data_IF_143246613862
#
_entry.id   IF_143246613862
#
_cell.length_a   1.000
_cell.length_b   1.000
_cell.length_c   1.000
_cell.angle_alpha   90.00
_cell.angle_beta   90.00
_cell.angle_gamma   90.00
#
_symmetry.space_group_name_H-M   'P 1'
#
loop_
_entity.id
_entity.type
_entity.pdbx_description
1 polymer ?
#
# COMPACT_ATOMS: atom_id res chain seq x y z
N UNK A 1 7.92 -2.12 -0.42
CA UNK A 1 8.31 -1.03 -0.21
C UNK A 1 7.22 -0.27 1.12
N UNK A 2 7.91 -0.51 2.32
CA UNK A 2 6.49 -0.51 3.46
C UNK A 2 7.23 0.47 4.03
N UNK A 3 6.38 1.52 4.63
CA UNK A 3 6.99 2.82 5.24
C UNK A 3 6.09 2.87 6.64
N UNK A 4 7.06 3.73 7.38
CA UNK A 4 6.01 3.73 9.08
C UNK A 4 6.32 5.36 8.54
N UNK A 5 5.42 6.04 9.75
CA UNK A 5 5.54 7.89 9.89
C UNK A 5 5.78 7.72 11.25
N UNK A 6 6.72 8.51 11.73
CA UNK A 6 7.07 8.88 13.14
C UNK A 6 7.20 10.70 13.03
N UNK A 7 6.17 10.48 13.77
CA UNK A 7 5.30 12.51 14.54
C UNK A 7 7.10 12.76 15.39
N UNK A 8 7.89 13.87 15.01
CA UNK A 8 8.67 14.37 15.72
C UNK A 8 8.60 15.35 16.58
N UNK A 9 8.93 15.88 17.60
CA UNK A 9 9.27 17.39 17.78
C UNK A 9 9.60 18.57 16.90
N UNK A 10 9.24 19.58 16.75
CA UNK A 10 8.70 21.04 15.24
C UNK A 10 10.03 21.33 15.19
N UNK A 11 11.30 20.71 16.34
CA UNK A 11 12.58 21.33 16.91
C UNK A 11 13.78 20.35 15.82
N UNK A 12 13.34 19.52 15.69
CA UNK A 12 13.55 18.17 14.95
C UNK A 12 14.31 18.42 13.45
N UNK A 13 14.93 18.54 13.05
CA UNK A 13 15.83 19.08 11.63
C UNK A 13 16.35 17.73 11.00
N UNK A 14 16.43 16.37 11.37
CA UNK A 14 17.48 15.83 10.58
C UNK A 14 16.87 14.73 11.59
N UNK A 15 16.57 13.49 10.81
CA UNK A 15 16.28 11.92 11.19
C UNK A 15 16.95 10.99 10.61
N UNK A 16 17.42 9.93 11.29
CA UNK A 16 18.52 8.53 10.71
C UNK A 16 17.73 7.15 11.85
N UNK A 17 18.16 6.39 11.21
CA UNK A 17 17.71 4.92 11.63
C UNK A 17 17.64 3.63 10.92
N UNK A 18 16.96 2.69 11.77
CA UNK A 18 17.02 1.59 10.77
C UNK A 18 15.93 0.58 10.67
N UNK A 19 15.35 0.13 9.94
CA UNK A 19 14.39 -0.96 10.30
C UNK A 19 15.25 -2.32 9.91
N UNK A 20 14.34 -3.06 11.08
CA UNK A 20 15.48 -4.63 11.19
C UNK A 20 16.95 -4.69 10.64
N UNK A 21 17.64 -3.64 11.13
CA UNK A 21 18.90 -3.29 11.35
C UNK A 21 19.52 -2.89 10.12
N UNK A 22 18.65 -2.76 9.02
CA UNK A 22 19.19 -2.15 7.36
C UNK A 22 18.93 -0.18 7.86
N UNK A 23 20.05 0.31 7.66
CA UNK A 23 19.72 1.74 7.43
C UNK A 23 18.72 2.27 6.27
N UNK A 24 17.81 3.34 6.79
CA UNK A 24 16.77 3.77 5.80
C UNK A 24 16.35 5.02 5.89
N UNK A 25 16.50 5.26 4.52
CA UNK A 25 16.12 7.15 4.14
C UNK A 25 14.74 7.42 5.03
N UNK A 26 15.16 8.54 5.62
CA UNK A 26 13.55 9.30 6.15
C UNK A 26 13.71 10.44 5.33
N UNK A 27 12.49 10.83 4.82
CA UNK A 27 12.28 12.14 4.65
C UNK A 27 11.09 12.85 5.21
N UNK A 28 11.36 13.96 5.44
CA UNK A 28 9.81 14.67 5.81
C UNK A 28 8.92 15.21 5.14
N UNK A 29 7.81 14.91 5.01
CA UNK A 29 6.52 15.08 4.42
C UNK A 29 5.16 15.59 5.26
N UNK A 30 5.06 16.65 5.18
CA UNK A 30 3.87 17.75 5.75
C UNK A 30 4.21 17.56 7.61
N UNK A 31 5.15 17.77 8.21
CA UNK A 31 5.64 17.54 9.65
C UNK A 31 5.78 15.98 10.03
N UNK A 32 5.40 15.00 9.16
CA UNK A 32 5.81 13.56 9.41
C UNK A 32 7.38 13.37 9.07
N UNK A 33 8.21 12.26 9.65
CA UNK A 33 9.24 11.94 9.10
C UNK A 33 8.65 10.40 8.61
N UNK A 34 8.87 10.17 7.69
CA UNK A 34 8.22 8.64 6.07
C UNK A 34 9.75 7.76 6.35
N UNK A 35 10.07 7.28 6.83
CA UNK A 35 11.02 5.99 7.00
C UNK A 35 10.59 4.86 5.71
N UNK A 36 11.43 4.45 4.51
CA UNK A 36 10.95 3.45 4.08
C UNK A 36 12.04 2.19 3.85
N UNK A 37 11.28 1.19 4.06
CA UNK A 37 11.94 -0.34 4.43
C UNK A 37 11.73 -1.46 2.51
N UNK A 38 12.30 -2.11 2.62
CA UNK A 38 12.03 -2.98 1.54
C UNK A 38 11.19 -4.44 2.25
N UNK A 39 10.34 -4.30 2.79
CA UNK A 39 9.54 -5.50 3.49
C UNK A 39 8.92 -5.85 2.23
N UNK A 40 9.38 -7.19 2.24
CA UNK A 40 8.64 -7.74 1.35
C UNK A 40 7.83 -9.41 1.58
N UNK A 41 7.54 -8.86 2.77
CA UNK A 41 7.04 -10.13 3.30
C UNK A 41 6.22 -9.50 4.67
N UNK A 42 5.05 -10.66 5.34
CA UNK A 42 4.30 -10.07 6.02
C UNK A 42 4.94 -10.11 7.04
N UNK A 43 5.04 -9.28 8.52
CA UNK A 43 5.72 -9.38 9.34
C UNK A 43 6.04 -8.22 10.20
N UNK A 44 6.64 -8.50 11.64
CA UNK A 44 6.66 -7.38 12.31
C UNK A 44 8.10 -7.14 11.98
N UNK A 45 8.71 -5.82 12.01
CA UNK A 45 9.67 -4.74 11.50
C UNK A 45 9.93 -3.91 12.81
N UNK A 46 11.55 -4.55 13.41
CA UNK A 46 12.05 -3.31 14.43
C UNK A 46 12.21 -1.97 13.99
N UNK A 47 12.34 -0.77 14.38
CA UNK A 47 12.44 0.34 13.78
C UNK A 47 12.99 0.75 15.32
N UNK A 48 14.21 1.85 14.40
CA UNK A 48 15.30 2.71 15.74
C UNK A 48 15.20 3.63 14.71
N UNK A 49 14.88 5.06 15.42
CA UNK A 49 15.19 6.34 14.74
C UNK A 49 16.08 7.35 15.53
N UNK A 50 17.06 7.74 15.42
CA UNK A 50 17.70 9.06 15.65
C UNK A 50 17.27 10.46 15.54
N UNK A 51 16.83 10.96 16.26
CA UNK A 51 16.21 12.83 15.99
C UNK A 51 17.07 13.40 16.33
N UNK A 52 17.24 14.58 15.49
CA UNK A 52 18.26 15.84 15.82
C UNK A 52 17.94 17.50 15.86
N UNK A 53 18.16 18.28 16.51
CA UNK A 53 17.57 19.59 16.34
C UNK A 53 18.42 20.01 15.94
N UNK A 54 18.34 21.26 15.81
CA UNK A 54 19.22 22.20 14.81
C UNK A 54 20.55 22.66 15.68
N UNK A 55 20.41 22.50 17.19
CA UNK A 55 21.66 22.60 18.23
C UNK A 55 22.30 21.60 18.03
N UNK A 56 21.67 20.34 17.29
CA UNK A 56 22.83 18.98 17.44
C UNK A 56 22.52 17.85 18.91
N UNK A 57 21.37 18.45 19.58
CA UNK A 57 21.19 17.49 20.60
C UNK A 57 20.44 16.22 19.55
N UNK A 58 20.62 14.89 20.96
CA UNK A 58 20.09 13.72 19.62
C UNK A 58 19.04 12.91 20.79
N UNK A 59 18.25 12.74 20.53
CA UNK A 59 17.11 11.57 21.04
C UNK A 59 16.62 10.46 20.07
N UNK A 60 16.95 9.16 20.81
CA UNK A 60 16.59 8.54 19.93
C UNK A 60 14.94 7.57 20.43
N UNK A 61 14.70 6.59 19.32
CA UNK A 61 13.07 6.57 19.64
C UNK A 61 13.08 5.07 18.75
N UNK A 62 12.46 3.63 19.47
CA UNK A 62 12.03 2.11 18.83
C UNK A 62 10.37 2.23 19.19
N UNK A 63 10.66 1.40 18.11
CA UNK A 63 9.15 1.18 18.26
C UNK A 63 8.74 -0.57 17.28
N UNK A 64 7.74 -0.70 16.54
CA UNK A 64 7.66 -1.67 15.20
C UNK A 64 6.76 -1.64 14.68
N UNK A 65 6.97 -2.19 13.47
CA UNK A 65 6.33 -1.73 12.05
C UNK A 65 5.73 -3.09 11.76
N UNK A 66 4.28 -3.19 11.64
CA UNK A 66 3.60 -4.06 11.24
C UNK A 66 3.25 -3.89 10.05
N UNK A 67 3.63 -4.77 8.91
CA UNK A 67 3.37 -5.09 7.70
C UNK A 67 2.50 -5.76 7.19
N UNK A 68 1.59 -5.82 6.51
CA UNK A 68 0.85 -7.23 5.81
C UNK A 68 0.59 -6.54 4.59
N UNK A 69 0.85 -7.31 3.51
CA UNK A 69 1.13 -7.54 1.60
C UNK A 69 -0.28 -7.82 1.75
N UNK A 70 -0.64 -6.90 0.75
CA UNK A 70 -2.09 -7.04 -0.07
C UNK A 70 -2.56 -8.39 -0.24
N UNK A 71 -3.58 -8.80 -0.18
CA UNK A 71 -4.02 -10.12 -0.50
C UNK A 71 -5.54 -9.57 -1.43
N UNK A 72 -5.84 -10.69 -2.15
CA UNK A 72 -6.85 -10.08 -2.77
C UNK A 72 -7.93 -11.01 -3.00
N UNK A 73 -9.12 -11.03 -3.30
CA UNK A 73 -10.49 -11.82 -3.26
C UNK A 73 -11.26 -11.74 -4.72
N UNK A 74 -10.58 -12.31 -5.75
CA UNK A 74 -11.07 -11.85 -7.11
C UNK A 74 -11.88 -13.21 -7.96
N UNK A 75 -12.17 -13.95 -6.96
CA UNK A 75 -12.52 -15.24 -7.13
C UNK A 75 -14.08 -15.17 -6.48
N UNK A 76 -15.10 -14.58 -6.64
CA UNK A 76 -16.60 -14.53 -5.77
C UNK A 76 -17.32 -14.74 -6.54
N UNK A 77 -18.44 -15.83 -6.49
CA UNK A 77 -19.17 -16.97 -7.51
C UNK A 77 -20.69 -15.90 -7.35
N UNK A 78 -21.26 -16.42 -8.38
CA UNK A 78 -23.01 -16.24 -7.94
C UNK A 78 -23.57 -17.49 -6.99
N UNK A 79 -22.89 -18.23 -6.89
CA UNK A 79 -22.85 -19.52 -5.52
C UNK A 79 -22.60 -18.87 -4.52
N UNK A 80 -21.60 -18.36 -4.44
CA UNK A 80 -21.14 -17.65 -3.07
C UNK A 80 -22.24 -16.75 -2.36
N UNK A 81 -22.95 -16.06 -3.42
CA UNK A 81 -23.86 -14.85 -3.35
C UNK A 81 -25.14 -15.93 -2.90
N UNK A 82 -25.57 -16.81 -3.76
CA UNK A 82 -26.80 -17.91 -3.81
C UNK A 82 -26.94 -18.17 -2.08
N UNK A 83 -25.66 -19.00 -1.76
CA UNK A 83 -25.77 -19.60 -0.64
C UNK A 83 -25.18 -19.00 0.45
N UNK A 84 -25.07 -17.31 0.23
CA UNK A 84 -24.95 -16.79 1.33
C UNK A 84 -23.89 -16.77 2.02
N UNK A 85 -22.68 -17.53 1.32
CA UNK A 85 -21.12 -17.78 2.16
C UNK A 85 -20.56 -16.65 2.46
N UNK A 86 -19.84 -16.43 3.49
CA UNK A 86 -18.85 -14.98 3.99
C UNK A 86 -17.97 -14.26 2.80
N UNK A 87 -17.95 -15.11 1.59
CA UNK A 87 -17.29 -14.67 0.79
C UNK A 87 -18.38 -13.96 -0.38
N UNK A 88 -19.65 -14.22 -0.53
CA UNK A 88 -20.72 -14.03 -1.38
C UNK A 88 -21.07 -12.02 -0.54
N UNK A 89 -20.60 -11.78 0.27
CA UNK A 89 -20.90 -10.54 0.68
C UNK A 89 -20.04 -9.51 1.01
N UNK A 90 -20.56 -8.27 0.33
CA UNK A 90 -19.40 -7.14 0.57
C UNK A 90 -19.71 -6.99 2.46
N UNK A 91 -18.53 -6.95 3.47
CA UNK A 91 -18.98 -6.88 4.83
C UNK A 91 -17.65 -5.95 4.92
N UNK A 92 -17.98 -5.60 6.28
CA UNK A 92 -16.57 -4.45 6.66
C UNK A 92 -15.14 -4.55 6.92
N UNK A 93 -14.92 -6.55 6.93
CA UNK A 93 -13.89 -6.64 6.67
C UNK A 93 -13.25 -6.48 5.60
N UNK A 94 -14.34 -6.74 4.17
CA UNK A 94 -13.92 -6.18 2.76
C UNK A 94 -13.65 -5.30 2.23
N UNK A 95 -14.46 -3.96 2.84
CA UNK A 95 -14.28 -2.93 2.88
C UNK A 95 -12.64 -2.39 3.30
N UNK A 96 -12.42 -2.46 4.61
CA UNK A 96 -11.36 -2.28 4.71
C UNK A 96 -10.34 -2.91 4.29
N UNK A 97 -9.93 -4.14 3.88
CA UNK A 97 -9.19 -4.77 3.32
C UNK A 97 -8.97 -4.02 1.54
N UNK A 98 -10.09 -3.60 0.93
CA UNK A 98 -9.77 -3.31 -0.11
C UNK A 98 -9.56 -1.69 -0.27
N UNK A 99 -9.73 -0.61 0.57
CA UNK A 99 -9.57 0.38 0.92
C UNK A 99 -7.93 0.50 1.41
N UNK A 100 -7.31 -0.25 2.58
CA UNK A 100 -6.58 -0.85 2.76
C UNK A 100 -5.70 -1.49 1.95
N UNK A 101 -5.72 -1.92 0.59
CA UNK A 101 -5.08 -2.39 -0.23
C UNK A 101 -4.90 -1.31 -1.11
N UNK A 102 -5.95 -0.62 -1.84
CA UNK A 102 -5.53 0.63 -2.47
C UNK A 102 -4.31 1.91 -1.44
N UNK A 103 -4.47 2.11 -0.62
CA UNK A 103 -3.85 2.52 0.36
C UNK A 103 -2.32 2.25 0.15
N UNK A 104 -1.86 1.33 0.38
CA UNK A 104 -0.96 0.30 0.43
C UNK A 104 -0.09 0.70 -0.97
N UNK A 105 -1.29 0.29 -1.99
CA UNK A 105 -0.64 0.17 -3.57
C UNK A 105 -0.23 1.01 -3.90
N UNK A 106 -1.29 2.47 -3.25
CA UNK A 106 -0.86 3.84 -3.50
C UNK A 106 0.02 4.23 -3.33
N UNK A 107 0.52 4.41 -1.82
CA UNK A 107 1.96 4.43 -1.03
C UNK A 107 3.29 3.93 -1.75
N UNK A 108 3.02 2.79 -2.17
CA UNK A 108 4.02 1.99 -3.26
C UNK A 108 4.39 2.69 -4.26
N UNK A 109 3.28 3.59 -4.85
CA UNK A 109 3.41 4.60 -6.55
C UNK A 109 3.66 5.68 -5.90
N UNK A 110 3.52 5.99 -4.66
CA UNK A 110 3.63 7.55 -4.56
C UNK A 110 2.90 8.58 -4.93
N UNK A 111 1.74 7.73 -4.61
CA UNK A 111 0.38 8.49 -5.23
C UNK A 111 -0.67 8.78 -4.19
N UNK A 112 -1.32 9.90 -3.56
CA UNK A 112 -2.15 10.36 -2.82
C UNK A 112 -3.51 9.54 -3.03
N UNK A 113 -3.67 8.10 -2.26
CA UNK A 113 -5.08 8.08 -1.60
C UNK A 113 -5.87 8.03 -0.65
N UNK A 114 -6.60 8.35 -0.81
CA UNK A 114 -7.64 8.92 -0.01
C UNK A 114 -8.88 7.58 0.45
N UNK A 115 -8.53 6.82 1.63
CA UNK A 115 -8.73 5.60 2.27
C UNK A 115 -9.77 5.64 3.69
N UNK A 116 -10.82 4.57 3.68
CA UNK A 116 -11.32 4.73 5.08
C UNK A 116 -11.13 3.37 5.45
N UNK A 117 -10.43 2.82 6.41
CA UNK A 117 -9.99 1.54 6.81
C UNK A 117 -10.66 1.29 8.00
N UNK A 118 -11.33 1.90 8.57
CA UNK A 118 -12.23 1.42 10.05
C UNK A 118 -13.78 0.95 9.68
N UNK A 119 -14.28 0.60 8.51
CA UNK A 119 -15.21 0.38 9.04
C UNK A 119 -15.96 -0.68 9.44
N UNK A 120 -16.57 -0.69 10.47
CA UNK A 120 -17.45 -1.75 11.21
C UNK A 120 -18.46 -2.53 11.14
N UNK A 121 -18.59 -3.20 11.82
CA UNK A 121 -19.88 -4.15 11.78
C UNK A 121 -21.45 -3.01 11.94
N UNK A 122 -22.09 -3.47 10.56
CA UNK A 122 -23.44 -2.80 10.73
C UNK A 122 -23.50 -1.12 10.01
N UNK A 123 -22.04 -0.54 9.67
CA UNK A 123 -21.78 0.46 8.91
C UNK A 123 -22.21 -0.09 7.50
N UNK A 124 -23.40 0.76 6.87
CA UNK A 124 -24.01 0.50 5.06
C UNK A 124 -22.63 1.91 4.71
N UNK A 125 -22.04 1.29 3.61
CA UNK A 125 -21.35 2.39 2.59
C UNK A 125 -22.32 3.33 2.17
N UNK A 126 -21.72 4.65 2.15
CA UNK A 126 -23.01 5.98 1.36
C UNK A 126 -22.44 5.68 -0.45
N UNK A 127 -23.76 6.14 -0.87
CA UNK A 127 -23.06 6.39 -2.12
C UNK A 127 -21.67 7.34 -2.34
N UNK A 128 -21.55 8.08 -1.09
CA UNK A 128 -20.31 9.03 -1.73
C UNK A 128 -18.88 7.82 -1.23
N UNK A 129 -19.16 6.67 -0.46
CA UNK A 129 -17.98 6.30 -0.20
C UNK A 129 -17.56 5.16 -1.56
N UNK A 130 -18.77 4.49 -2.10
CA UNK A 130 -18.59 3.70 -3.40
C UNK A 130 -17.53 4.72 -4.51
N UNK A 131 -18.27 5.73 -4.38
CA UNK A 131 -17.71 7.09 -5.59
C UNK A 131 -16.14 7.19 -4.91
N UNK A 132 -16.11 6.93 -4.02
CA UNK A 132 -14.01 7.42 -3.11
C UNK A 132 -13.32 6.39 -3.53
N UNK A 133 -14.29 5.22 -3.05
CA UNK A 133 -13.40 3.68 -3.79
C UNK A 133 -13.05 3.92 -4.91
N UNK A 134 -14.18 3.41 -5.67
CA UNK A 134 -13.58 4.27 -7.40
C UNK A 134 -12.94 4.98 -7.87
N UNK A 135 -12.72 6.13 -6.78
CA UNK A 135 -11.84 6.85 -7.58
C UNK A 135 -10.70 6.59 -7.45
N UNK A 136 -10.04 6.28 -6.18
CA UNK A 136 -9.03 5.36 -5.56
C UNK A 136 -8.57 4.82 -6.64
N UNK A 137 -9.40 3.33 -6.81
CA UNK A 137 -9.26 2.81 -7.91
C UNK A 137 -8.69 2.51 -9.40
N UNK A 138 -9.10 3.48 -10.07
CA UNK A 138 -8.97 4.58 -11.32
C UNK A 138 -7.91 5.13 -10.86
N UNK A 139 -7.17 5.95 -10.03
CA UNK A 139 -5.78 6.79 -10.15
C UNK A 139 -4.84 5.31 -9.68
N UNK A 140 -4.89 4.24 -9.20
CA UNK A 140 -3.96 3.09 -9.13
C UNK A 140 -4.29 2.53 -10.44
N UNK A 141 -5.14 2.35 -11.64
CA UNK A 141 -5.61 1.44 -12.66
C UNK A 141 -4.66 2.39 -13.76
N UNK A 142 -5.01 3.90 -13.59
CA UNK A 142 -4.39 5.24 -14.38
C UNK A 142 -2.92 5.21 -14.18
N UNK A 143 -2.01 4.40 -12.99
CA UNK A 143 -0.83 4.64 -13.04
C UNK A 143 -0.26 3.40 -13.20
N UNK A 144 -0.72 2.05 -13.30
CA UNK A 144 -0.37 0.78 -13.45
C UNK A 144 -1.58 -0.23 -14.23
N UNK A 145 -1.60 -0.32 -15.43
CA UNK A 145 -2.61 -1.29 -16.05
C UNK A 145 -1.42 -2.43 -16.70
N UNK A 146 -2.27 -3.24 -17.08
CA UNK A 146 -2.38 -4.55 -18.29
C UNK A 146 -3.26 -4.44 -19.26
N UNK A 147 -3.29 -4.79 -20.16
CA UNK A 147 -4.04 -4.91 -21.11
C UNK A 147 -5.17 -5.57 -20.52
N UNK A 148 -5.37 -6.80 -19.89
CA UNK A 148 -6.11 -7.68 -19.48
C UNK A 148 -6.76 -7.37 -18.02
N UNK A 149 -6.38 -5.68 -17.61
CA UNK A 149 -6.94 -4.95 -16.25
C UNK A 149 -8.05 -4.46 -16.52
N UNK A 150 -9.23 -5.50 -15.80
CA UNK A 150 -10.76 -4.79 -15.94
C UNK A 150 -10.65 -2.86 -16.52
N UNK A 151 -11.77 -2.71 -16.64
CA UNK A 151 -11.93 -1.50 -16.51
C UNK A 151 -12.67 -0.97 -14.84
N UNK A 152 -12.91 0.14 -14.73
CA UNK A 152 -13.06 1.01 -13.50
C UNK A 152 -14.53 0.52 -13.54
N UNK A 153 -14.95 -0.69 -12.66
CA UNK A 153 -16.83 -0.73 -12.57
C UNK A 153 -17.18 0.67 -12.13
N UNK A 154 -18.44 0.63 -12.65
CA UNK A 154 -19.08 2.01 -12.28
C UNK A 154 -20.11 1.64 -10.71
N UNK A 155 -19.99 3.17 -9.88
CA UNK A 155 -20.63 2.83 -8.76
C UNK A 155 -22.09 2.46 -9.07
N UNK A 156 -22.66 1.82 -7.95
CA UNK A 156 -22.41 0.88 -6.50
C UNK A 156 -21.63 -0.32 -6.84
N UNK A 157 -20.70 -0.74 -5.85
CA UNK A 157 -20.32 -1.85 -6.14
C UNK A 157 -21.32 -2.99 -5.28
N UNK A 158 -22.41 -2.92 -6.32
CA UNK A 158 -23.34 -3.61 -5.70
C UNK A 158 -23.39 -4.95 -6.25
N UNK A 159 -22.43 -5.83 -6.93
CA UNK A 159 -22.54 -7.41 -7.50
C UNK A 159 -21.12 -7.92 -7.22
N UNK A 160 -20.90 -9.14 -7.20
CA UNK A 160 -19.63 -9.43 -6.71
C UNK A 160 -18.06 -9.62 -7.84
N UNK A 161 -19.18 -9.10 -9.10
CA UNK A 161 -18.11 -9.18 -10.53
C UNK A 161 -17.62 -7.70 -9.87
N UNK A 162 -18.16 -6.75 -10.24
CA UNK A 162 -17.81 -5.27 -9.88
C UNK A 162 -16.73 -5.30 -8.56
N UNK A 163 -16.93 -6.40 -7.55
CA UNK A 163 -15.92 -6.37 -6.30
C UNK A 163 -14.58 -6.84 -6.58
N UNK A 164 -15.00 -8.21 -7.56
CA UNK A 164 -14.13 -8.53 -7.92
C UNK A 164 -13.36 -7.94 -9.00
N UNK A 165 -13.62 -7.18 -10.14
CA UNK A 165 -13.16 -6.26 -10.95
C UNK A 165 -12.30 -5.14 -10.04
N UNK A 166 -12.78 -4.82 -8.94
CA UNK A 166 -12.10 -3.60 -8.01
C UNK A 166 -10.62 -4.36 -7.55
N UNK A 167 -10.73 -5.42 -6.97
CA UNK A 167 -9.69 -6.26 -6.57
C UNK A 167 -8.61 -7.06 -7.57
N UNK A 168 -9.29 -7.22 -8.59
CA UNK A 168 -8.30 -7.35 -9.91
C UNK A 168 -7.61 -6.39 -10.26
N UNK A 169 -8.20 -5.36 -10.12
CA UNK A 169 -7.50 -3.77 -10.71
C UNK A 169 -6.21 -3.79 -9.50
N UNK A 170 -6.75 -3.94 -8.32
CA UNK A 170 -5.72 -3.81 -7.31
C UNK A 170 -4.45 -4.75 -7.55
N UNK A 171 -4.89 -5.68 -7.72
CA UNK A 171 -4.07 -7.20 -7.55
C UNK A 171 -3.07 -7.10 -9.07
N UNK A 172 -3.25 -6.27 -9.86
CA UNK A 172 -2.70 -6.13 -11.37
C UNK A 172 -1.79 -5.55 -10.80
N UNK A 173 -2.21 -3.84 -10.41
CA UNK A 173 -1.28 -2.93 -10.18
C UNK A 173 0.31 -2.82 -9.13
N UNK A 174 -0.59 -3.51 -7.97
CA UNK A 174 0.70 -4.47 -7.40
C UNK A 174 1.85 -5.36 -7.89
N UNK A 175 1.24 -6.37 -8.59
CA UNK A 175 1.79 -7.61 -9.16
C UNK A 175 3.04 -6.13 -10.29
N UNK A 176 2.37 -5.02 -11.12
CA UNK A 176 3.26 -4.51 -11.78
C UNK A 176 4.08 -3.80 -10.99
N UNK A 177 3.79 -3.32 -10.05
CA UNK A 177 4.92 -2.30 -8.98
C UNK A 177 6.03 -3.47 -8.39
N UNK A 178 5.20 -4.55 -8.11
CA UNK A 178 6.54 -5.23 -7.97
C UNK A 178 7.68 -6.12 -9.23
N UNK A 179 6.94 -6.31 -9.98
CA UNK A 179 7.34 -6.48 -11.04
C UNK A 179 8.37 -5.50 -11.63
N UNK A 180 8.15 -4.34 -11.72
CA UNK A 180 8.64 -3.51 -12.04
C UNK A 180 10.48 -2.96 -11.34
N UNK A 181 10.28 -3.06 -9.98
CA UNK A 181 11.06 -2.97 -9.17
C UNK A 181 11.91 -4.04 -9.55
N UNK A 182 11.83 -4.98 -9.35
CA UNK A 182 12.84 -6.41 -9.42
C UNK A 182 13.47 -5.92 -10.96
N UNK A 183 12.75 -5.78 -11.46
CA UNK A 183 13.68 -5.54 -13.10
C UNK A 183 14.64 -4.36 -12.79
N UNK A 184 14.25 -3.36 -12.39
CA UNK A 184 15.33 -1.91 -12.54
C UNK A 184 16.20 -2.55 -11.14
N UNK A 185 16.24 -3.43 -10.18
CA UNK A 185 17.34 -3.89 -9.68
C UNK A 185 18.33 -4.83 -10.61
N UNK A 186 17.76 -5.50 -11.22
CA UNK A 186 18.55 -6.47 -12.01
C UNK A 186 19.15 -5.52 -13.22
N UNK A 187 18.34 -4.68 -14.28
CA UNK A 187 19.44 -3.54 -14.31
C UNK A 187 20.10 -2.86 -14.42
N UNK A 188 20.43 -2.18 -13.10
CA UNK A 188 21.28 -1.61 -12.27
C UNK A 188 22.16 -2.55 -12.09
N UNK A 189 22.25 -3.85 -11.64
CA UNK A 189 23.21 -4.67 -11.24
C UNK A 189 23.68 -5.28 -12.68
N UNK A 190 23.17 -5.32 -13.69
CA UNK A 190 23.99 -5.57 -15.06
C UNK A 190 24.56 -4.38 -15.71
N UNK A 191 24.06 -3.22 -15.51
CA UNK A 191 25.27 -1.93 -15.67
C UNK A 191 26.59 -2.04 -15.05
N UNK A 192 26.52 -2.60 -13.20
CA UNK A 192 27.92 -1.84 -12.73
C UNK A 192 28.86 -2.90 -12.79
N UNK A 193 29.08 -4.15 -14.04
CA UNK A 193 30.51 -4.92 -13.91
C UNK A 193 30.23 -5.61 -15.23
N UNK A 194 29.65 -6.35 -16.14
CA UNK A 194 29.80 -6.97 -16.73
C UNK A 194 29.70 -6.33 -18.23
N UNK A 195 30.06 -5.71 -18.58
CA UNK A 195 30.12 -4.54 -20.28
C UNK A 195 31.46 -5.15 -20.81
N UNK A 196 32.49 -6.15 -19.91
CA UNK A 196 33.46 -6.38 -20.35
C UNK A 196 33.94 -7.69 -20.68
N UNK A 197 34.13 -8.00 -22.29
CA UNK A 197 34.53 -9.17 -23.08
C UNK A 197 33.70 -10.26 -22.96
N UNK A 198 33.36 -9.86 -24.78
CA UNK A 198 33.33 -10.99 -25.36
C UNK A 198 33.54 -10.08 -27.11
#
# INVERSE_FOLDING_TARGET
MAYIAVTAPSDIVYVAGTINGTETIWQEINKQWYGYADAVEDGTYNVWVEMYDAAGNRSEYSTVMHYELPWFVTDRTAEDVEKRTEKGFLNARDLNRIEKNSFTIGNLAALVIDAKYDWVVGELPRASDYKRIRLQVQKLRDYAHRSTTPEVPDSPLNNYQKINEVEQIQKDCFNIYVGNKKNVVYAGEMYAGEGGLL
#
